data_IF_293320964116
#
_entry.id   IF_293320964116
#
_cell.length_a   1.000
_cell.length_b   1.000
_cell.length_c   1.000
_cell.angle_alpha   90.00
_cell.angle_beta   90.00
_cell.angle_gamma   90.00
#
_symmetry.space_group_name_H-M   'P 1'
#
loop_
_entity.id
_entity.type
_entity.pdbx_description
1 polymer ?
#
# COMPACT_ATOMS: atom_id res chain seq x y z
N UNK A 1 13.68 -18.15 15.41
CA UNK A 1 13.44 -18.06 13.97
C UNK A 1 12.25 -17.17 13.86
N UNK A 2 12.98 -15.81 12.84
CA UNK A 2 12.09 -14.85 12.62
C UNK A 2 11.19 -15.59 11.71
N UNK A 3 10.17 -15.50 11.18
CA UNK A 3 9.02 -16.15 10.10
C UNK A 3 9.16 -15.25 8.54
N UNK A 4 9.52 -16.00 7.93
CA UNK A 4 9.82 -15.92 6.64
C UNK A 4 9.04 -16.11 5.45
N UNK A 5 8.36 -15.48 4.16
CA UNK A 5 7.29 -16.09 3.36
C UNK A 5 8.80 -16.03 2.37
N UNK A 6 9.04 -17.58 1.82
CA UNK A 6 10.06 -17.71 0.89
C UNK A 6 9.46 -17.56 -0.74
N UNK A 7 8.04 -17.80 -0.49
CA UNK A 7 6.97 -18.11 -1.84
C UNK A 7 5.92 -17.79 -1.83
N UNK A 8 5.26 -17.54 -2.83
CA UNK A 8 4.12 -17.17 -3.05
C UNK A 8 2.73 -17.51 -2.60
N UNK A 9 2.01 -17.05 -0.98
CA UNK A 9 0.93 -17.28 -0.31
C UNK A 9 0.02 -16.66 0.10
N UNK A 10 -0.96 -17.05 0.44
CA UNK A 10 -2.34 -16.88 0.39
C UNK A 10 -2.22 -16.74 2.39
N UNK A 11 -2.94 -15.80 2.98
CA UNK A 11 -3.21 -16.04 4.39
C UNK A 11 -4.48 -15.36 4.76
N UNK A 12 -5.52 -16.08 5.88
CA UNK A 12 -6.42 -14.71 6.43
C UNK A 12 -6.08 -13.64 6.36
N UNK A 13 -5.24 -13.15 7.79
CA UNK A 13 -4.92 -12.43 8.45
C UNK A 13 -3.79 -12.11 8.97
N UNK A 14 -3.02 -11.48 9.19
CA UNK A 14 -1.71 -11.31 9.65
C UNK A 14 -1.76 -10.19 10.97
N UNK A 15 -1.15 -10.55 12.02
CA UNK A 15 -0.63 -9.66 12.95
C UNK A 15 0.79 -9.84 13.45
N UNK A 16 1.62 -8.97 13.35
CA UNK A 16 2.99 -8.64 13.98
C UNK A 16 2.90 -8.49 15.68
N UNK A 17 3.41 -9.35 16.51
CA UNK A 17 3.05 -8.34 17.89
C UNK A 17 4.87 -7.90 18.05
N UNK A 18 4.64 -6.70 18.96
CA UNK A 18 5.70 -6.41 19.10
C UNK A 18 6.99 -7.41 19.58
N UNK A 19 8.00 -6.85 19.08
CA UNK A 19 9.45 -7.77 19.31
C UNK A 19 9.49 -9.13 18.26
N UNK A 20 8.35 -9.06 17.89
CA UNK A 20 8.09 -10.34 16.38
C UNK A 20 8.82 -9.39 15.04
N UNK A 21 9.11 -9.98 14.25
CA UNK A 21 8.67 -9.76 12.73
C UNK A 21 8.78 -10.31 11.98
N UNK A 22 8.35 -10.26 10.86
CA UNK A 22 8.21 -10.50 9.57
C UNK A 22 8.87 -10.61 8.33
N UNK A 23 9.45 -11.26 7.41
CA UNK A 23 10.25 -10.93 6.59
C UNK A 23 9.49 -11.90 5.38
N UNK A 24 9.31 -10.84 4.08
CA UNK A 24 8.67 -11.05 2.94
C UNK A 24 9.97 -10.98 1.69
N UNK A 25 10.71 -11.84 1.54
CA UNK A 25 11.39 -12.36 0.24
C UNK A 25 11.04 -11.08 -1.02
N UNK A 26 12.73 -10.96 -1.77
CA UNK A 26 12.34 -10.29 -3.09
C UNK A 26 11.44 -11.30 -4.05
N UNK A 27 10.50 -10.02 -4.97
CA UNK A 27 9.81 -10.45 -5.82
C UNK A 27 8.61 -11.75 -5.45
N UNK A 28 8.66 -11.37 -4.19
CA UNK A 28 7.34 -12.48 -3.35
C UNK A 28 5.90 -12.13 -3.43
N UNK A 29 4.82 -12.51 -3.83
CA UNK A 29 3.33 -12.14 -3.16
C UNK A 29 3.25 -12.75 -2.18
N UNK A 30 2.80 -11.77 -1.00
CA UNK A 30 1.78 -12.41 0.40
C UNK A 30 0.24 -11.95 -0.05
N UNK A 31 -0.29 -12.28 -0.48
CA UNK A 31 -1.78 -12.20 -0.55
C UNK A 31 -2.47 -12.15 0.66
N UNK A 32 -3.39 -11.16 1.41
CA UNK A 32 -4.22 -10.86 2.39
C UNK A 32 -6.00 -10.97 2.50
N UNK A 33 -6.52 -12.08 2.55
CA UNK A 33 -7.52 -12.24 2.51
C UNK A 33 -8.40 -11.12 3.99
N UNK A 34 -7.76 -11.21 5.34
CA UNK A 34 -8.46 -10.14 6.55
C UNK A 34 -7.58 -9.03 6.82
N UNK A 35 -7.54 -8.82 7.74
CA UNK A 35 -6.57 -7.62 7.89
C UNK A 35 -5.33 -7.71 8.24
N UNK A 36 -4.82 -6.81 8.70
CA UNK A 36 -2.95 -6.13 8.56
C UNK A 36 -2.64 -5.81 9.25
N UNK A 37 -2.08 -6.13 10.57
CA UNK A 37 -1.54 -5.78 11.56
C UNK A 37 -0.41 -5.79 12.21
N UNK A 38 0.63 -4.38 11.88
CA UNK A 38 2.12 -4.65 12.08
C UNK A 38 2.20 -4.02 13.78
N UNK A 39 2.32 -4.34 14.67
CA UNK A 39 3.01 -3.62 15.92
C UNK A 39 4.45 -4.23 16.15
N UNK A 40 5.29 -4.59 15.12
CA UNK A 40 6.66 -5.17 14.73
C UNK A 40 7.01 -4.63 14.37
N UNK A 41 8.19 -5.69 13.77
CA UNK A 41 8.68 -5.32 12.36
C UNK A 41 8.50 -6.11 10.89
N UNK A 42 8.10 -5.27 9.80
CA UNK A 42 7.97 -5.90 9.03
C UNK A 42 9.12 -5.49 7.69
N UNK A 43 9.85 -7.27 6.82
CA UNK A 43 10.58 -6.66 6.71
C UNK A 43 10.68 -6.93 5.03
N UNK A 44 10.53 -6.07 4.21
CA UNK A 44 9.70 -6.30 2.80
C UNK A 44 11.40 -6.04 1.71
N UNK A 45 11.57 -7.30 0.80
CA UNK A 45 12.56 -7.46 -0.12
C UNK A 45 11.68 -6.61 -1.21
N UNK A 46 12.88 -6.21 -2.17
CA UNK A 46 13.07 -5.61 -2.98
C UNK A 46 12.12 -6.39 -4.20
N UNK A 47 10.78 -5.57 -5.37
CA UNK A 47 9.91 -6.17 -5.59
C UNK A 47 8.60 -6.91 -5.18
N UNK A 48 8.95 -7.48 -3.78
CA UNK A 48 7.95 -8.17 -3.13
C UNK A 48 6.78 -6.79 -2.87
N UNK A 49 5.75 -8.12 -3.19
CA UNK A 49 4.01 -7.71 -3.03
C UNK A 49 3.17 -8.12 -1.52
N UNK A 50 2.65 -7.19 -0.63
CA UNK A 50 1.54 -7.12 -0.01
C UNK A 50 0.22 -6.69 -0.89
N UNK A 51 -0.98 -7.78 -0.92
CA UNK A 51 -1.65 -8.11 -1.94
C UNK A 51 -3.26 -7.89 -1.45
N UNK A 52 -3.60 -7.20 -0.99
CA UNK A 52 -5.23 -7.33 -0.05
C UNK A 52 -6.25 -8.04 -1.70
N UNK A 53 -6.93 -8.90 -1.42
CA UNK A 53 -8.15 -9.36 -2.24
C UNK A 53 -9.14 -10.39 -1.18
N UNK A 54 -8.97 -9.91 -0.14
CA UNK A 54 -10.88 -10.46 0.92
C UNK A 54 -11.89 -9.58 0.32
N UNK A 55 -13.05 -10.15 0.35
CA UNK A 55 -14.93 -9.50 -0.27
C UNK A 55 -14.75 -8.47 0.72
N UNK A 56 -14.47 -8.33 1.89
CA UNK A 56 -15.41 -7.80 3.20
C UNK A 56 -14.36 -6.45 3.23
N UNK A 57 -14.76 -5.90 4.59
CA UNK A 57 -13.73 -4.75 5.04
C UNK A 57 -12.64 -5.22 5.56
N UNK A 58 -11.57 -4.93 4.98
CA UNK A 58 -10.07 -5.62 5.43
C UNK A 58 -9.33 -3.78 6.43
N UNK A 59 -8.93 -4.08 7.38
CA UNK A 59 -8.01 -3.25 7.80
C UNK A 59 -6.39 -3.20 7.94
N UNK A 60 -5.74 -2.25 7.59
CA UNK A 60 -4.55 -2.14 7.22
C UNK A 60 -3.89 -1.13 8.29
N UNK A 61 -3.16 -1.61 9.41
CA UNK A 61 -2.72 -0.56 11.00
C UNK A 61 -1.63 -1.06 11.05
N UNK A 62 -0.98 -0.04 12.04
CA UNK A 62 0.43 -0.22 12.89
C UNK A 62 1.64 0.63 12.30
N UNK A 63 2.67 -0.09 12.72
CA UNK A 63 3.60 0.69 12.61
C UNK A 63 3.91 0.49 10.69
N UNK A 64 3.49 1.58 10.04
CA UNK A 64 3.91 0.89 8.25
C UNK A 64 4.83 1.78 7.41
N UNK A 65 5.84 2.60 8.26
CA UNK A 65 6.34 3.59 7.88
C UNK A 65 7.82 3.12 7.97
N UNK A 66 8.91 4.06 6.79
CA UNK A 66 10.01 4.18 7.21
C UNK A 66 10.72 3.05 6.30
N UNK A 67 11.26 2.12 7.48
CA UNK A 67 12.20 0.74 6.96
C UNK A 67 10.61 -0.38 6.86
N UNK A 68 9.89 -0.35 7.76
CA UNK A 68 8.58 -0.86 7.85
C UNK A 68 7.62 -0.54 6.54
N UNK A 69 7.80 -0.17 5.94
CA UNK A 69 7.09 0.45 4.30
C UNK A 69 6.44 -1.38 3.77
N UNK A 70 5.62 -1.29 2.63
CA UNK A 70 5.63 -2.21 2.10
C UNK A 70 6.57 -2.04 0.72
N UNK A 71 7.43 -2.72 -0.01
CA UNK A 71 8.09 -2.58 -1.11
C UNK A 71 6.48 -2.16 -2.21
N UNK A 72 5.85 -3.11 -2.68
CA UNK A 72 5.07 -2.90 -3.53
C UNK A 72 3.55 -2.93 -2.79
N UNK A 73 2.51 -2.45 -2.89
CA UNK A 73 1.18 -2.63 -2.07
C UNK A 73 0.28 -2.63 -3.27
N UNK A 74 -0.49 -3.62 -3.74
CA UNK A 74 -2.00 -3.78 -4.57
C UNK A 74 -3.06 -4.29 -3.81
N UNK A 75 -4.21 -3.27 -4.01
CA UNK A 75 -5.25 -3.47 -3.60
C UNK A 75 -6.16 -4.35 -4.97
N UNK A 76 -6.33 -5.75 -4.86
CA UNK A 76 -7.08 -6.53 -5.55
C UNK A 76 -8.80 -6.96 -4.95
N UNK A 77 -9.44 -6.10 -4.49
CA UNK A 77 -10.96 -6.93 -4.09
C UNK A 77 -11.46 -7.01 -4.62
N UNK A 78 -12.07 -8.31 -4.43
CA UNK A 78 -13.50 -8.32 -5.27
C UNK A 78 -14.83 -7.51 -5.15
N UNK A 79 -14.40 -7.42 -3.84
CA UNK A 79 -15.90 -6.78 -3.33
C UNK A 79 -15.23 -5.88 -1.58
N UNK A 80 -15.82 -4.89 -1.30
CA UNK A 80 -15.71 -4.07 0.33
C UNK A 80 -14.30 -3.20 0.03
N UNK A 81 -14.23 -2.48 1.30
CA UNK A 81 -13.52 -1.77 1.64
C UNK A 81 -11.84 -2.20 2.06
N UNK A 82 -10.72 -1.51 1.34
CA UNK A 82 -9.77 -1.74 2.32
C UNK A 82 -8.93 -0.16 3.20
N UNK A 83 -9.33 -0.33 4.77
CA UNK A 83 -9.42 0.89 5.01
C UNK A 83 -8.27 1.12 5.40
N UNK A 84 -7.28 2.49 5.44
CA UNK A 84 -6.17 2.20 6.23
C UNK A 84 -5.79 3.16 7.59
N UNK A 85 -5.83 2.65 8.29
CA UNK A 85 -5.21 3.01 9.84
C UNK A 85 -4.80 3.63 10.65
N UNK A 86 -3.10 4.18 9.87
CA UNK A 86 -2.11 4.66 10.32
C UNK A 86 -1.75 4.88 8.87
N UNK A 87 -0.67 5.85 9.01
CA UNK A 87 0.38 6.46 8.00
C UNK A 87 0.96 5.06 7.55
N UNK A 88 1.56 4.77 5.93
CA UNK A 88 1.77 4.05 5.57
C UNK A 88 3.21 4.80 4.34
N UNK A 89 4.43 3.53 4.19
CA UNK A 89 5.00 4.20 3.36
C UNK A 89 5.19 3.37 2.08
N UNK A 90 4.64 3.08 1.10
CA UNK A 90 4.69 2.15 -0.30
C UNK A 90 6.64 2.55 -0.73
N UNK A 91 7.40 1.63 -0.72
CA UNK A 91 9.09 2.08 -0.93
C UNK A 91 8.90 2.13 -2.77
N UNK A 92 8.20 1.24 -3.31
CA UNK A 92 7.87 1.15 -5.10
C UNK A 92 6.89 1.28 -5.44
N UNK A 93 5.49 0.75 -5.76
CA UNK A 93 4.50 1.05 -6.66
C UNK A 93 2.99 0.93 -5.61
N UNK A 94 2.46 1.72 -6.18
CA UNK A 94 1.12 1.33 -5.41
C UNK A 94 -0.25 0.71 -6.80
N UNK A 95 -0.83 0.26 -6.35
CA UNK A 95 -1.19 -0.27 -7.28
C UNK A 95 -2.80 -1.06 -6.36
N UNK A 96 -4.00 0.13 -7.36
CA UNK A 96 -5.06 0.10 -6.60
C UNK A 96 -6.17 -0.43 -8.04
N UNK A 97 -6.62 -1.63 -7.82
CA UNK A 97 -7.45 -2.41 -9.32
C UNK A 97 -8.90 -2.82 -9.04
N UNK A 98 -9.20 -3.35 -8.09
CA UNK A 98 -10.46 -3.15 -7.66
C UNK A 98 -11.03 -3.45 -5.90
N UNK A 99 -11.77 -2.72 -5.78
CA UNK A 99 -12.82 -2.64 -4.09
C UNK A 99 -12.49 -1.47 -4.13
N UNK A 100 -13.09 -0.66 -3.20
CA UNK A 100 -12.52 0.29 -2.53
C UNK A 100 -11.40 1.00 -1.50
N UNK A 101 -10.51 1.97 -1.99
CA UNK A 101 -9.44 2.22 -0.93
C UNK A 101 -10.36 3.62 0.21
N UNK A 102 -10.03 3.09 1.36
CA UNK A 102 -10.54 4.38 2.32
C UNK A 102 -8.89 4.93 3.17
N UNK A 103 -8.11 5.83 2.65
CA UNK A 103 -7.27 5.96 3.36
C UNK A 103 -6.84 6.32 4.75
N UNK A 104 -8.38 7.08 4.84
CA UNK A 104 -9.00 7.92 6.27
C UNK A 104 -7.88 9.30 6.23
N UNK A 105 -7.70 9.58 7.32
CA UNK A 105 -7.53 11.10 7.90
C UNK A 105 -5.42 10.92 7.51
N UNK A 106 -4.78 9.71 6.73
CA UNK A 106 -3.76 9.15 6.94
C UNK A 106 -2.10 9.92 5.64
N UNK A 107 -1.42 9.96 6.19
CA UNK A 107 -0.60 9.94 5.31
C UNK A 107 -0.05 8.67 4.36
N UNK A 108 -0.17 8.65 3.02
CA UNK A 108 0.13 7.57 2.09
C UNK A 108 1.36 8.01 1.04
N UNK A 109 2.28 7.37 1.48
CA UNK A 109 3.99 7.96 1.11
C UNK A 109 4.25 7.17 0.15
N UNK A 110 4.67 7.59 -1.12
CA UNK A 110 4.54 6.23 -2.49
C UNK A 110 6.15 6.73 -3.15
N UNK A 111 7.26 5.49 -3.09
CA UNK A 111 8.74 5.87 -3.80
C UNK A 111 8.61 5.72 -4.75
N UNK A 112 7.52 5.25 -5.90
CA UNK A 112 7.65 5.19 -7.48
C UNK A 112 6.19 5.64 -7.79
N UNK A 113 5.56 4.67 -8.35
CA UNK A 113 4.52 5.32 -9.28
C UNK A 113 2.83 5.12 -8.55
N UNK A 114 2.01 5.60 -8.46
CA UNK A 114 0.81 5.20 -8.26
C UNK A 114 -0.07 4.76 -9.56
N UNK A 115 -1.11 3.47 -9.30
CA UNK A 115 -1.82 3.00 -10.71
C UNK A 115 -3.23 3.24 -10.11
N UNK A 116 -3.69 3.43 -10.59
CA UNK A 116 -5.42 3.58 -10.54
C UNK A 116 -6.10 2.85 -11.92
N UNK A 117 -6.11 1.18 -11.90
CA UNK A 117 -6.41 0.63 -13.20
C UNK A 117 -7.76 -0.26 -12.92
N UNK A 118 -8.47 -0.09 -11.81
CA UNK A 118 -9.26 -0.61 -11.32
C UNK A 118 -10.48 -0.26 -12.59
N UNK A 119 -11.84 -1.41 -12.49
CA UNK A 119 -13.13 -0.95 -13.17
C UNK A 119 -13.54 0.00 -11.95
N UNK A 120 -14.67 -0.55 -12.74
CA UNK A 120 -16.00 0.84 -12.10
C UNK A 120 -15.78 0.92 -10.51
N UNK A 121 -15.24 0.43 -9.95
CA UNK A 121 -15.09 -0.13 -8.48
C UNK A 121 -14.12 0.92 -7.29
N UNK A 122 -13.25 1.18 -7.76
CA UNK A 122 -12.15 2.22 -7.42
C UNK A 122 -12.08 3.10 -7.05
N UNK A 123 -12.70 3.36 -5.88
CA UNK A 123 -13.10 4.75 -5.34
C UNK A 123 -11.41 5.07 -4.22
N UNK A 124 -11.06 6.24 -4.90
CA UNK A 124 -10.34 6.82 -3.71
C UNK A 124 -11.18 7.83 -2.68
N UNK A 125 -12.12 7.29 -2.10
CA UNK A 125 -12.56 8.07 -1.03
C UNK A 125 -11.86 8.68 -0.94
N UNK A 126 -12.20 10.67 -1.23
CA UNK A 126 -11.38 11.70 -0.73
C UNK A 126 -11.61 11.73 1.16
N UNK A 127 -11.01 10.92 2.29
CA UNK A 127 -11.45 11.39 3.58
C UNK A 127 -10.33 12.50 3.72
N UNK A 128 -11.17 14.06 3.93
CA UNK A 128 -11.31 14.69 4.13
C UNK A 128 -9.76 15.08 5.21
N UNK A 129 -8.47 15.33 5.01
CA UNK A 129 -7.51 15.20 5.86
C UNK A 129 -6.33 14.51 5.48
N UNK A 130 -6.63 13.32 3.86
CA UNK A 130 -5.60 12.34 3.47
C UNK A 130 -4.70 13.52 3.03
N UNK A 131 -3.28 12.96 3.43
CA UNK A 131 -1.82 13.50 2.43
C UNK A 131 -1.51 12.36 1.51
N UNK A 132 -1.46 12.68 0.47
CA UNK A 132 -0.42 11.64 -0.34
C UNK A 132 0.58 12.18 -0.60
N UNK A 133 2.17 11.94 -0.84
CA UNK A 133 3.23 12.06 -0.29
C UNK A 133 4.37 11.41 -1.45
N UNK A 134 4.34 11.99 -2.50
CA UNK A 134 5.02 11.36 -3.99
C UNK A 134 6.79 12.01 -3.75
N UNK A 135 7.28 10.63 -3.25
CA UNK A 135 9.15 10.92 -2.27
C UNK A 135 9.80 10.23 -3.00
N UNK A 136 9.60 9.60 -4.33
CA UNK A 136 10.96 9.03 -4.88
C UNK A 136 12.19 10.10 -5.13
N UNK A 137 13.40 9.01 -5.97
CA UNK A 137 14.37 9.34 -6.22
C UNK A 137 14.67 9.20 -7.85
N UNK A 138 13.41 9.01 -8.14
CA UNK A 138 13.77 8.68 -9.68
C UNK A 138 12.10 9.20 -10.10
N UNK A 139 11.73 9.27 -11.43
CA UNK A 139 10.12 9.71 -12.04
C UNK A 139 9.43 9.17 -11.85
N UNK A 140 8.71 9.74 -11.32
CA UNK A 140 7.14 8.32 -10.89
C UNK A 140 5.74 9.31 -11.76
N UNK A 141 5.25 7.94 -11.98
CA UNK A 141 3.82 8.54 -12.47
C UNK A 141 2.74 7.90 -11.91
N UNK A 142 1.60 9.33 -11.96
CA UNK A 142 0.35 8.96 -11.30
C UNK A 142 -0.44 8.31 -12.93
N UNK A 143 -0.92 7.23 -12.69
CA UNK A 143 -1.64 6.41 -13.85
C UNK A 143 -2.86 6.09 -13.65
N UNK A 144 -4.07 7.19 -14.28
CA UNK A 144 -5.78 6.76 -13.85
C UNK A 144 -6.25 6.42 -15.28
N UNK A 145 -6.76 4.84 -15.31
CA UNK A 145 -7.66 4.36 -16.43
C UNK A 145 -8.93 4.40 -16.32
N UNK A 146 -9.76 5.44 -15.31
CA UNK A 146 -10.92 4.71 -14.73
C UNK A 146 -12.16 6.16 -14.51
N UNK A 147 -11.40 6.58 -13.34
CA UNK A 147 -11.92 7.88 -12.71
C UNK A 147 -11.69 8.97 -11.97
N UNK A 148 -11.81 10.35 -11.78
CA UNK A 148 -11.15 11.27 -11.14
C UNK A 148 -10.46 10.46 -9.92
N UNK A 149 -9.41 10.65 -9.48
CA UNK A 149 -8.92 10.93 -8.30
C UNK A 149 -8.80 12.05 -7.78
N UNK A 150 -9.65 11.96 -6.38
CA UNK A 150 -9.88 13.70 -5.75
C UNK A 150 -8.43 13.48 -4.74
N UNK A 151 -7.67 14.22 -4.81
CA UNK A 151 -6.41 13.89 -3.46
C UNK A 151 -6.57 15.23 -2.76
N UNK A 152 -7.46 15.27 -1.27
CA UNK A 152 -7.29 16.06 -0.43
C UNK A 152 -6.04 16.82 -0.68
N UNK A 153 -4.98 16.18 0.21
CA UNK A 153 -3.57 17.14 -0.30
C UNK A 153 -2.46 16.20 -0.69
N UNK A 154 -1.87 16.73 -2.09
CA UNK A 154 -0.58 16.27 -2.29
C UNK A 154 0.24 17.24 -1.94
N UNK A 155 1.83 15.85 -1.17
CA UNK A 155 2.93 16.82 -1.01
C UNK A 155 4.17 15.94 -2.13
N UNK A 156 4.80 17.15 -3.01
CA UNK A 156 5.83 16.69 -3.54
C UNK A 156 7.36 16.35 -2.94
N UNK A 157 7.80 15.93 -2.80
CA UNK A 157 9.32 15.24 -2.06
C UNK A 157 10.29 14.84 -2.90
N UNK A 158 10.49 15.73 -4.22
CA UNK A 158 11.32 14.45 -4.66
C UNK A 158 12.68 14.96 -4.53
N UNK A 159 13.92 14.34 -5.46
CA UNK A 159 15.21 14.75 -5.71
C UNK A 159 14.92 15.87 -6.39
N UNK A 160 16.07 16.49 -6.59
CA UNK A 160 16.13 17.60 -7.75
C UNK A 160 16.20 17.30 -9.31
N UNK A 161 16.51 15.39 -9.73
CA UNK A 161 16.48 14.66 -10.75
C UNK A 161 15.46 14.38 -11.13
N UNK A 162 14.01 14.40 -10.33
CA UNK A 162 12.71 13.54 -10.41
C UNK A 162 11.51 14.37 -10.81
N UNK A 163 10.50 14.01 -11.84
CA UNK A 163 9.26 14.66 -11.66
C UNK A 163 8.25 13.39 -11.16
N UNK A 164 6.92 14.44 -11.17
CA UNK A 164 5.72 13.52 -11.19
C UNK A 164 4.83 13.91 -12.38
N UNK A 165 4.02 13.07 -13.25
CA UNK A 165 3.67 12.91 -14.29
C UNK A 165 2.00 12.63 -13.95
N UNK A 166 1.11 13.84 -13.94
CA UNK A 166 -0.02 13.19 -13.77
C UNK A 166 -0.78 12.74 -14.90
#
# INVERSE_FOLDING_TARGET
NQPAVLANQTVNSIVINAGASLTINPNITLSVCGDFTNNGSLITGAGSTVKFVGSGTQVVSGNLTGVNGFANFTMEKPSGTLVINSNIYIKENDSLKTGFFDPGVNTIRIGRNLYNSGGTSTHLSPATGTTYIFAGTVNQNYTNLIDEIIFDNVQMVQTAASSLTL
#
